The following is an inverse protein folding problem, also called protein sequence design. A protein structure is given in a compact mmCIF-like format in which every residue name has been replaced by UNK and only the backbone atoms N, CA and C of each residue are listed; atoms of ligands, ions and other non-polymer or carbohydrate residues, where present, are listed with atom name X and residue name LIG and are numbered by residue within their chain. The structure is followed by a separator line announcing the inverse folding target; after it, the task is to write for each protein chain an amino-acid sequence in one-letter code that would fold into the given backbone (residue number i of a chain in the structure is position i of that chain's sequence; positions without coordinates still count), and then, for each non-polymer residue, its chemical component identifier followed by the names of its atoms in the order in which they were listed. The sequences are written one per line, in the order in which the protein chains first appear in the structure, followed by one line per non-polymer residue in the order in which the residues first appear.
data_IF_908159453407
#
_entry.id   IF_908159453407
#
_cell.length_a   1.000
_cell.length_b   1.000
_cell.length_c   1.000
_cell.angle_alpha   90.00
_cell.angle_beta   90.00
_cell.angle_gamma   90.00
#
_symmetry.space_group_name_H-M   'P 1'
#
loop_
_entity.id
_entity.type
_entity.pdbx_description
1 polymer ?
#
# COMPACT_ATOMS: atom_id res chain seq x y z
N UNK A 1 6.17 -15.29 -3.73
CA UNK A 1 8.06 -15.49 -2.50
C UNK A 1 8.47 -14.36 -1.56
N UNK A 2 8.75 -14.60 0.09
CA UNK A 2 8.83 -13.86 0.75
C UNK A 2 10.64 -13.13 -0.16
N UNK A 3 11.30 -12.16 0.69
CA UNK A 3 12.61 -11.35 0.01
C UNK A 3 13.62 -11.71 1.25
N UNK A 4 14.72 -12.69 0.50
CA UNK A 4 15.45 -13.13 1.77
C UNK A 4 16.87 -12.46 1.79
N UNK A 5 17.19 -11.31 2.38
CA UNK A 5 18.63 -11.13 2.56
C UNK A 5 18.38 -10.40 3.54
N UNK A 6 19.92 -10.00 4.21
CA UNK A 6 21.08 -9.61 5.28
C UNK A 6 20.29 -7.96 5.40
N UNK A 7 20.19 -7.53 7.31
CA UNK A 7 19.36 -6.40 6.83
C UNK A 7 20.29 -6.01 8.11
N UNK A 8 20.35 -4.34 7.84
CA UNK A 8 20.91 -3.57 8.74
C UNK A 8 19.57 -3.16 9.80
N UNK A 9 19.72 -3.56 10.93
CA UNK A 9 18.43 -2.53 11.87
C UNK A 9 19.10 -0.93 12.30
N UNK A 10 18.11 0.00 11.51
CA UNK A 10 18.56 1.44 11.63
C UNK A 10 17.74 1.95 12.76
N UNK A 11 16.35 1.51 13.29
CA UNK A 11 15.95 2.00 14.59
C UNK A 11 14.22 1.24 14.95
N UNK A 12 14.18 0.96 16.25
CA UNK A 12 12.47 0.60 16.67
C UNK A 12 11.87 1.13 17.28
N UNK A 13 10.81 1.16 16.57
CA UNK A 13 9.53 1.98 17.36
C UNK A 13 8.41 1.10 17.78
N UNK A 14 7.81 2.18 18.82
CA UNK A 14 6.19 1.44 18.94
C UNK A 14 4.91 1.82 18.15
N UNK A 15 5.34 2.12 16.75
CA UNK A 15 4.43 2.51 15.63
C UNK A 15 3.18 3.24 15.85
N UNK A 16 3.11 3.97 16.77
CA UNK A 16 1.85 4.91 17.29
C UNK A 16 1.95 6.31 16.61
N UNK A 17 1.43 6.41 15.92
CA UNK A 17 1.24 7.95 15.61
C UNK A 17 -0.42 8.92 15.11
N UNK A 18 -0.28 10.04 14.78
CA UNK A 18 -1.51 10.98 14.63
C UNK A 18 -1.25 11.26 13.22
N UNK A 19 -2.45 11.11 12.80
CA UNK A 19 -3.06 12.18 11.63
C UNK A 19 -3.32 13.79 11.32
N UNK A 20 -2.79 14.53 11.47
CA UNK A 20 -3.54 15.79 11.46
C UNK A 20 -4.20 16.44 10.80
N UNK A 21 -4.44 16.07 9.40
CA UNK A 21 -5.35 16.27 8.27
C UNK A 21 -6.60 15.55 8.27
N UNK A 22 -7.50 16.44 7.68
CA UNK A 22 -8.59 15.80 7.48
C UNK A 22 -8.78 15.23 6.18
N UNK A 23 -8.22 13.68 6.32
CA UNK A 23 -8.40 12.57 5.36
C UNK A 23 -9.15 11.30 6.37
N UNK A 24 -9.40 10.33 5.02
CA UNK A 24 -10.28 9.38 5.19
C UNK A 24 -11.16 9.09 6.69
N UNK A 25 -12.13 9.84 6.52
CA UNK A 25 -13.62 9.57 7.15
C UNK A 25 -13.06 10.21 8.98
N UNK A 26 -11.67 11.40 8.89
CA UNK A 26 -11.41 11.50 10.17
C UNK A 26 -11.29 10.90 11.50
N UNK A 27 -10.53 9.31 10.72
CA UNK A 27 -9.49 8.60 11.48
C UNK A 27 -8.20 8.91 12.00
N UNK A 28 -7.55 9.54 13.03
CA UNK A 28 -6.38 10.42 13.02
C UNK A 28 -5.40 9.60 13.99
N UNK A 29 -5.99 8.78 14.50
CA UNK A 29 -5.13 7.95 15.67
C UNK A 29 -4.82 5.96 14.73
N UNK A 30 -3.53 6.09 14.83
CA UNK A 30 -2.59 4.94 14.20
C UNK A 30 -1.83 4.04 14.96
N UNK A 31 -1.96 2.60 14.51
CA UNK A 31 -0.85 1.84 15.33
C UNK A 31 -0.53 0.53 14.56
N UNK A 32 0.89 0.90 13.81
CA UNK A 32 1.71 0.20 13.20
C UNK A 32 2.33 -1.74 14.13
N UNK A 33 2.18 -1.57 15.48
CA UNK A 33 2.61 -2.20 16.34
C UNK A 33 4.24 -1.87 16.54
N UNK A 34 5.09 -2.83 17.27
CA UNK A 34 6.30 -2.76 17.31
C UNK A 34 7.27 -2.73 15.76
N UNK A 35 7.77 -1.74 15.51
CA UNK A 35 8.10 -1.58 14.29
C UNK A 35 9.64 -1.29 14.07
N UNK A 36 10.04 -2.16 12.84
CA UNK A 36 11.43 -2.41 12.97
C UNK A 36 11.76 -0.93 11.46
N UNK A 37 12.69 -0.27 11.23
CA UNK A 37 13.35 0.54 9.96
C UNK A 37 14.45 -0.73 9.84
N UNK A 38 14.82 -0.98 8.72
CA UNK A 38 15.85 -1.72 8.18
C UNK A 38 16.33 -1.40 7.20
N UNK A 39 17.11 -1.31 6.49
CA UNK A 39 18.63 -1.39 5.46
C UNK A 39 18.97 -2.69 4.91
N UNK A 40 18.69 -3.26 3.43
CA UNK A 40 19.61 -3.98 2.71
C UNK A 40 20.95 -3.61 2.44
N UNK A 41 21.81 -4.19 1.93
CA UNK A 41 23.34 -4.03 1.38
C UNK A 41 22.80 -2.85 0.19
N UNK A 42 21.50 -3.59 -0.34
CA UNK A 42 21.60 -2.98 -1.86
C UNK A 42 20.84 -1.40 -1.47
N UNK A 43 20.88 -0.93 -0.64
CA UNK A 43 20.19 0.51 -0.18
C UNK A 43 18.88 0.89 -0.17
N UNK A 44 18.20 -0.68 0.07
CA UNK A 44 16.35 -0.42 0.01
C UNK A 44 16.41 -0.14 1.54
N UNK A 45 15.19 0.95 1.96
CA UNK A 45 15.14 1.56 3.32
C UNK A 45 13.32 -0.16 3.45
N UNK A 46 13.05 -0.56 4.35
CA UNK A 46 11.81 -1.38 4.57
C UNK A 46 11.64 -1.50 6.00
N UNK A 47 10.23 -0.58 6.46
CA UNK A 47 9.13 -0.45 7.31
C UNK A 47 9.24 -2.05 7.69
N UNK A 48 9.13 -2.77 8.93
CA UNK A 48 8.71 -4.24 9.31
C UNK A 48 7.88 -3.36 10.54
N UNK A 49 6.43 -3.97 10.30
CA UNK A 49 5.59 -3.78 10.89
C UNK A 49 4.36 -5.03 11.57
N UNK A 50 4.77 -5.23 13.01
CA UNK A 50 3.36 -6.28 13.53
C UNK A 50 2.56 -6.29 13.31
N UNK A 51 1.82 -5.40 13.03
CA UNK A 51 0.51 -5.01 12.68
C UNK A 51 0.06 -4.30 11.53
N UNK A 52 -1.81 -5.08 10.60
CA UNK A 52 -1.53 -4.16 9.48
C UNK A 52 -1.15 -2.84 9.19
N UNK A 53 -0.99 -2.16 8.05
CA UNK A 53 -0.64 -0.67 8.58
C UNK A 53 -1.11 -0.56 6.96
N UNK A 54 -2.26 0.77 7.12
CA UNK A 54 -2.73 1.35 5.94
C UNK A 54 -2.17 2.60 5.32
N UNK A 55 -1.80 2.80 4.43
CA UNK A 55 -0.87 4.13 3.58
C UNK A 55 -1.79 5.44 3.66
N UNK A 56 -2.51 6.00 4.33
CA UNK A 56 -3.70 6.55 4.74
C UNK A 56 -3.33 7.92 5.17
N UNK A 57 -2.01 8.20 5.25
CA UNK A 57 -1.14 9.05 6.47
C UNK A 57 0.20 9.05 5.97
N UNK A 58 0.75 10.27 6.23
CA UNK A 58 2.40 10.59 6.23
C UNK A 58 3.13 9.81 6.97
N UNK A 59 2.28 9.95 8.27
CA UNK A 59 2.91 9.60 9.25
C UNK A 59 3.08 8.12 9.76
N UNK A 60 3.06 7.33 8.63
CA UNK A 60 3.59 5.90 8.23
C UNK A 60 5.09 6.05 8.41
N UNK A 61 5.07 7.24 7.84
CA UNK A 61 6.60 7.10 7.31
C UNK A 61 7.82 8.23 8.00
N UNK A 62 7.01 9.30 8.34
CA UNK A 62 7.90 10.16 9.29
C UNK A 62 7.60 9.75 10.92
N UNK A 63 6.61 9.37 11.46
CA UNK A 63 6.58 8.51 13.02
C UNK A 63 7.48 7.23 13.16
N UNK A 64 8.54 7.02 12.20
CA UNK A 64 9.12 6.68 12.29
C UNK A 64 10.86 6.91 11.99
N UNK A 65 10.89 8.18 11.63
CA UNK A 65 12.17 8.84 11.46
C UNK A 65 12.55 8.68 10.00
N UNK A 66 11.45 8.30 9.04
CA UNK A 66 11.77 8.13 7.78
C UNK A 66 11.26 9.48 7.03
N UNK A 67 12.16 10.41 6.22
CA UNK A 67 12.12 11.70 5.61
C UNK A 67 11.71 11.14 4.32
N UNK A 68 10.13 11.39 3.78
CA UNK A 68 9.65 11.19 2.30
C UNK A 68 10.68 12.19 1.28
N UNK A 69 11.38 13.01 1.86
CA UNK A 69 11.83 13.06 0.56
C UNK A 69 13.58 12.61 0.17
N UNK A 70 13.97 12.05 1.10
CA UNK A 70 15.25 11.38 0.85
C UNK A 70 15.19 10.28 -0.08
N UNK A 71 13.69 10.12 -0.51
CA UNK A 71 13.79 8.93 -1.33
C UNK A 71 13.51 9.44 -2.76
N UNK A 72 13.87 8.58 -3.81
CA UNK A 72 13.58 8.72 -5.60
C UNK A 72 12.23 8.52 -5.26
N UNK A 73 11.89 6.95 -4.49
CA UNK A 73 10.40 6.32 -5.00
C UNK A 73 9.98 5.86 -3.38
N UNK A 74 8.43 5.85 -2.97
CA UNK A 74 7.89 5.85 -2.05
C UNK A 74 7.25 4.76 -2.36
N UNK A 75 6.79 3.29 -1.83
CA UNK A 75 5.80 2.67 -2.04
C UNK A 75 4.97 2.30 -1.01
N UNK A 76 3.49 3.06 -1.63
CA UNK A 76 2.36 2.78 -0.40
C UNK A 76 1.43 1.60 -1.05
N UNK A 77 1.31 0.59 -0.55
CA UNK A 77 0.56 -0.19 -0.26
C UNK A 77 -1.09 0.00 -0.45
N UNK A 78 -1.36 0.45 -1.51
CA UNK A 78 -3.12 0.72 -1.87
C UNK A 78 -2.97 1.74 -3.12
N UNK A 79 -4.50 1.63 -3.28
CA UNK A 79 -5.08 1.79 -4.39
C UNK A 79 -4.87 3.31 -4.83
N UNK A 80 -6.04 4.00 -4.04
CA UNK A 80 -6.75 4.99 -4.39
C UNK A 80 -6.45 6.04 -2.66
N UNK A 81 -6.52 4.75 -1.62
CA UNK A 81 -6.69 5.86 -0.26
C UNK A 81 -5.37 6.49 -0.21
N UNK A 82 -4.04 6.08 -0.58
CA UNK A 82 -2.95 6.77 -0.38
C UNK A 82 -2.66 8.57 -0.87
N UNK A 83 -3.73 8.54 -1.61
CA UNK A 83 -3.13 9.19 -2.56
C UNK A 83 -3.14 11.00 -2.11
N UNK A 84 -4.22 10.80 -0.97
CA UNK A 84 -4.75 11.93 -0.52
C UNK A 84 -3.15 12.48 0.48
N UNK A 85 -2.16 11.37 1.13
CA UNK A 85 -1.35 11.20 1.84
C UNK A 85 0.19 11.39 1.16
N UNK A 86 0.20 10.99 -0.26
CA UNK A 86 1.42 10.83 -1.13
C UNK A 86 1.43 11.96 -1.72
N UNK A 87 0.05 12.44 -2.28
CA UNK A 87 0.29 13.63 -3.51
C UNK A 87 0.92 14.75 -2.91
N UNK A 88 1.05 15.34 -1.76
CA UNK A 88 1.85 16.49 -1.81
C UNK A 88 2.67 16.15 -1.23
N UNK A 89 4.04 15.31 -1.20
CA UNK A 89 5.23 14.94 -1.09
C UNK A 89 5.68 14.38 -1.96
N UNK A 90 4.85 13.98 -3.19
CA UNK A 90 5.26 13.34 -4.30
C UNK A 90 5.11 13.96 -5.72
N UNK A 91 6.23 13.64 -6.73
CA UNK A 91 6.21 14.84 -8.06
C UNK A 91 5.31 13.68 -8.98
N UNK A 92 4.92 12.81 -8.93
CA UNK A 92 3.98 11.86 -9.47
C UNK A 92 3.63 10.64 -8.68
N UNK A 93 2.69 10.18 -9.18
CA UNK A 93 1.77 8.84 -8.20
C UNK A 93 1.16 7.98 -9.83
N UNK A 94 2.23 6.44 -9.38
CA UNK A 94 2.47 5.87 -10.50
C UNK A 94 1.41 4.46 -9.90
N UNK A 95 0.91 4.32 -10.40
CA UNK A 95 -0.08 2.89 -10.29
C UNK A 95 0.69 1.52 -10.95
N UNK A 96 1.02 0.61 -10.21
CA UNK A 96 1.51 -0.21 -10.73
C UNK A 96 0.65 -1.69 -10.13
N UNK A 97 0.70 -2.76 -11.09
CA UNK A 97 0.01 -3.89 -11.33
C UNK A 97 0.98 -5.17 -10.55
N UNK A 98 0.96 -4.85 -9.47
CA UNK A 98 1.72 -5.80 -8.82
C UNK A 98 0.83 -6.88 -8.04
N UNK A 99 1.33 -8.38 -7.91
CA UNK A 99 0.66 -9.55 -7.62
C UNK A 99 0.41 -9.46 -6.32
N UNK A 100 -0.78 -10.00 -6.34
CA UNK A 100 -1.35 -10.69 -4.77
C UNK A 100 -2.85 -10.52 -4.66
N UNK A 101 -3.19 -10.79 -3.26
CA UNK A 101 -4.17 -10.65 -3.03
C UNK A 101 -5.43 -9.95 -3.69
N UNK A 102 -5.21 -8.44 -3.98
CA UNK A 102 -5.51 -7.47 -4.34
C UNK A 102 -4.80 -6.60 -5.67
N UNK A 103 -4.77 -7.49 -6.59
CA UNK A 103 -4.23 -7.70 -7.71
C UNK A 103 -5.34 -6.59 -8.65
N UNK A 104 -4.94 -5.63 -9.68
CA UNK A 104 -6.25 -4.94 -10.53
C UNK A 104 -6.44 -5.43 -11.39
N UNK A 105 -5.73 -6.51 -12.08
CA UNK A 105 -5.77 -7.63 -12.80
C UNK A 105 -6.42 -8.73 -12.39
N UNK A 106 -7.83 -8.65 -12.33
CA UNK A 106 -9.00 -9.74 -12.05
C UNK A 106 -8.67 -11.15 -12.80
N UNK A 107 -8.15 -11.43 -13.74
CA UNK A 107 -7.84 -12.25 -14.63
C UNK A 107 -7.20 -13.04 -13.68
N UNK A 108 -5.91 -12.63 -13.32
CA UNK A 108 -4.90 -13.16 -12.37
C UNK A 108 -6.00 -14.30 -11.41
N UNK A 109 -6.58 -14.19 -11.01
CA UNK A 109 -7.64 -14.92 -9.79
C UNK A 109 -8.33 -15.86 -10.52
N UNK A 110 -8.51 -17.35 -10.03
CA UNK A 110 -9.17 -18.16 -9.71
C UNK A 110 -10.39 -18.00 -8.74
N UNK A 111 -11.38 -17.65 -9.58
CA UNK A 111 -13.23 -17.77 -9.02
C UNK A 111 -13.91 -18.46 -9.14
N UNK A 112 -14.66 -19.57 -8.77
CA UNK A 112 -15.22 -20.58 -8.12
C UNK A 112 -16.76 -20.00 -8.54
N UNK A 113 -17.08 -19.06 -8.18
CA UNK A 113 -18.49 -18.61 -8.31
C UNK A 113 -18.71 -17.12 -8.52
N UNK A 114 -18.84 -17.09 -10.07
CA UNK A 114 -18.54 -15.95 -10.76
C UNK A 114 -19.63 -15.97 -11.93
N UNK A 115 -20.36 -14.69 -11.98
CA UNK A 115 -21.42 -14.48 -13.01
C UNK A 115 -21.05 -15.17 -14.10
N UNK A 116 -21.64 -15.51 -15.29
CA UNK A 116 -20.97 -15.75 -16.79
C UNK A 116 -22.25 -14.99 -17.42
N UNK A 117 -22.35 -14.17 -18.83
CA UNK A 117 -20.72 -13.55 -19.05
C UNK A 117 -20.30 -12.58 -17.69
N UNK A 118 -19.66 -12.55 -17.82
CA UNK A 118 -18.73 -10.95 -16.97
C UNK A 118 -17.31 -10.73 -17.60
N UNK A 119 -17.46 -9.59 -18.40
CA UNK A 119 -16.28 -8.82 -18.57
C UNK A 119 -15.38 -8.62 -17.72
N UNK A 120 -14.18 -8.70 -17.69
CA UNK A 120 -13.16 -8.87 -18.83
C UNK A 120 -12.74 -10.44 -19.03
N UNK A 121 -14.06 -11.39 -18.08
CA UNK A 121 -13.60 -12.61 -18.72
C UNK A 121 -14.10 -13.26 -19.80
N UNK A 122 -15.59 -12.52 -20.05
CA UNK A 122 -15.92 -13.36 -21.42
C UNK A 122 -16.78 -11.98 -21.63
N UNK A 123 -16.89 -11.61 -23.12
CA UNK A 123 -17.67 -10.55 -23.97
C UNK A 123 -19.04 -11.10 -23.49
N UNK A 124 -19.52 -9.44 -23.27
CA UNK A 124 -21.27 -9.46 -22.76
C UNK A 124 -21.74 -9.21 -24.26
N UNK A 125 -22.71 -10.34 -24.71
CA UNK A 125 -23.27 -10.01 -25.96
C UNK A 125 -24.21 -8.71 -26.04
N UNK A 126 -24.45 -7.69 -27.00
CA UNK A 126 -25.35 -6.87 -27.19
C UNK A 126 -26.63 -7.17 -26.68
N UNK A 127 -27.43 -8.65 -26.51
CA UNK A 127 -28.29 -8.86 -26.01
C UNK A 127 -29.04 -8.71 -24.81
N UNK A 128 -28.54 -9.26 -23.82
CA UNK A 128 -28.38 -9.30 -22.75
C UNK A 128 -29.11 -7.96 -22.14
N UNK A 129 -29.65 -6.89 -22.02
CA UNK A 129 -30.21 -5.93 -21.17
C UNK A 129 -29.85 -6.16 -19.62
N UNK A 130 -29.53 -5.33 -18.59
CA UNK A 130 -29.58 -5.76 -17.59
C UNK A 130 -31.09 -5.67 -17.10
N UNK A 131 -32.05 -6.54 -16.78
CA UNK A 131 -33.28 -7.22 -15.97
C UNK A 131 -32.99 -7.07 -14.13
#
# INVERSE_FOLDING_TARGET
EPLETAVTVKSLHDGKYEESEVRHGGYSHFDMGPTAVVTTATGLTISLTTLRAVPVSLGIVTSVGVEPADFQILVAKGVHAPVAAFEPVCAALIRVNTGGATAADMRTFEYEHRRRPMYPFEEIGSGQGWR
#
